data_IF_933265659782
#
_entry.id   IF_933265659782
#
_cell.length_a   1.000
_cell.length_b   1.000
_cell.length_c   1.000
_cell.angle_alpha   90.00
_cell.angle_beta   90.00
_cell.angle_gamma   90.00
#
_symmetry.space_group_name_H-M   'P 1'
#
loop_
_entity.id
_entity.type
_entity.pdbx_description
1 polymer ?
#
# COMPACT_ATOMS: atom_id res chain seq x y z
N UNK A 1 11.03 1.80 -0.19
CA UNK A 1 10.11 3.26 0.66
C UNK A 1 9.58 2.91 1.55
N UNK A 2 10.21 4.57 2.53
CA UNK A 2 9.38 4.28 3.73
C UNK A 2 8.27 4.89 4.25
N UNK A 3 7.52 4.17 5.32
CA UNK A 3 6.33 3.97 5.60
C UNK A 3 5.97 5.57 5.85
N UNK A 4 6.54 6.23 6.41
CA UNK A 4 6.18 7.64 6.42
C UNK A 4 5.80 8.49 5.10
N UNK A 5 6.69 8.30 4.36
CA UNK A 5 6.46 8.36 3.01
C UNK A 5 5.29 7.99 2.12
N UNK A 6 5.22 7.08 2.21
CA UNK A 6 4.02 6.14 1.88
C UNK A 6 1.99 6.45 2.52
N UNK A 7 2.17 7.07 4.17
CA UNK A 7 1.51 7.25 4.69
C UNK A 7 1.02 8.94 3.96
N UNK A 8 1.53 9.87 3.25
CA UNK A 8 1.35 10.95 2.67
C UNK A 8 0.41 10.24 1.46
N UNK A 9 0.34 8.97 1.10
CA UNK A 9 -0.95 8.90 0.16
C UNK A 9 -1.37 8.09 0.15
N UNK A 10 -1.88 7.82 1.53
CA UNK A 10 -2.80 7.03 1.63
C UNK A 10 -5.01 7.90 1.68
N UNK A 11 -5.70 7.04 1.05
CA UNK A 11 -6.58 8.16 0.31
C UNK A 11 -6.37 8.06 -0.76
N UNK A 12 -5.18 8.36 -1.88
CA UNK A 12 -5.27 8.57 -3.03
C UNK A 12 -5.50 7.22 -3.88
N UNK A 13 -5.37 7.85 -5.34
CA UNK A 13 -5.05 6.58 -5.96
C UNK A 13 -3.76 6.99 -6.40
N UNK A 14 -3.15 5.53 -6.49
CA UNK A 14 -1.89 5.71 -6.97
C UNK A 14 -1.77 4.52 -7.50
N UNK A 15 -0.64 4.66 -8.22
CA UNK A 15 0.31 3.48 -8.99
C UNK A 15 1.36 3.17 -8.27
N UNK A 16 1.43 1.76 -7.61
CA UNK A 16 2.77 1.71 -6.86
C UNK A 16 3.47 0.47 -7.90
N UNK A 17 4.84 0.24 -7.72
CA UNK A 17 5.45 -0.59 -8.20
C UNK A 17 6.03 -1.49 -7.33
N UNK A 18 5.67 -2.92 -6.94
CA UNK A 18 6.30 -3.40 -6.11
C UNK A 18 7.44 -4.41 -6.46
N UNK A 19 8.27 -4.89 -5.70
CA UNK A 19 9.60 -5.56 -5.91
C UNK A 19 8.77 -7.34 -6.45
N UNK A 20 8.28 -7.92 -5.65
CA UNK A 20 7.70 -9.01 -6.53
C UNK A 20 6.74 -9.00 -6.94
N UNK A 21 5.87 -8.14 -7.29
CA UNK A 21 4.22 -8.29 -7.35
C UNK A 21 3.83 -7.69 -8.86
N UNK A 22 5.02 -7.04 -9.25
CA UNK A 22 4.77 -6.05 -10.50
C UNK A 22 4.12 -4.48 -10.30
N UNK A 23 3.61 -4.22 -10.92
CA UNK A 23 2.75 -3.22 -10.84
C UNK A 23 1.14 -3.28 -11.22
N UNK A 24 0.53 -2.01 -9.40
CA UNK A 24 -0.69 -2.40 -8.95
C UNK A 24 -1.00 -0.84 -8.60
N UNK A 25 -2.47 -0.47 -9.65
CA UNK A 25 -2.96 0.27 -9.45
C UNK A 25 -4.29 0.61 -8.47
N UNK A 26 -4.61 1.29 -7.74
CA UNK A 26 -5.69 1.56 -7.14
C UNK A 26 -5.70 2.70 -5.56
N UNK A 27 -7.15 2.23 -5.10
CA UNK A 27 -6.85 3.41 -3.79
C UNK A 27 -5.75 3.36 -2.81
N UNK A 28 -4.83 3.55 -2.27
CA UNK A 28 -3.59 3.25 -1.09
C UNK A 28 -4.12 3.18 -0.12
N UNK A 29 -4.51 2.33 0.93
CA UNK A 29 -5.13 1.76 2.24
C UNK A 29 -3.98 1.87 3.25
N UNK A 30 -4.19 1.78 4.09
CA UNK A 30 -2.96 1.61 5.03
C UNK A 30 -3.63 0.90 6.77
N UNK A 31 -3.18 -0.19 6.74
CA UNK A 31 -3.53 -1.35 7.95
C UNK A 31 -2.35 -1.27 9.25
N UNK A 32 -3.32 -0.42 10.16
CA UNK A 32 -2.36 0.34 10.99
C UNK A 32 -2.38 -0.79 12.58
N UNK A 33 -3.50 -1.34 12.23
CA UNK A 33 -3.39 -2.63 13.77
C UNK A 33 -4.48 -4.08 13.15
N UNK A 34 -4.20 -4.64 14.11
CA UNK A 34 -4.82 -5.91 13.61
C UNK A 34 -6.72 -6.25 13.48
N UNK A 35 -6.73 -6.05 11.85
CA UNK A 35 -7.78 -6.12 11.55
C UNK A 35 -8.47 -7.60 11.10
N UNK A 36 -9.93 -7.95 12.09
CA UNK A 36 -10.34 -8.95 11.51
C UNK A 36 -10.27 -9.21 9.82
N UNK A 37 -10.97 -8.65 9.13
CA UNK A 37 -10.67 -8.57 7.88
C UNK A 37 -9.32 -9.37 7.14
N UNK A 38 -8.53 -8.57 8.06
CA UNK A 38 -7.13 -9.51 7.14
C UNK A 38 -6.63 -10.51 7.85
N UNK A 39 -6.96 -10.98 8.84
CA UNK A 39 -7.04 -12.60 9.75
C UNK A 39 -6.35 -12.04 10.89
N UNK A 40 -6.29 -11.02 11.55
CA UNK A 40 -5.26 -10.42 12.24
C UNK A 40 -3.74 -10.54 11.95
N UNK A 41 -3.79 -10.47 10.35
CA UNK A 41 -2.04 -10.75 10.11
C UNK A 41 -1.59 -9.32 9.55
N UNK A 42 -0.75 -9.10 9.90
CA UNK A 42 0.24 -8.06 8.98
C UNK A 42 -0.03 -6.69 9.71
N UNK A 43 -0.01 -6.07 10.78
CA UNK A 43 0.25 -4.89 10.83
C UNK A 43 1.22 -3.91 10.11
N UNK A 44 1.10 -2.67 10.15
CA UNK A 44 1.80 -1.77 9.23
C UNK A 44 1.98 -2.53 7.76
N UNK A 45 0.77 -2.73 7.35
CA UNK A 45 0.95 -3.36 5.77
C UNK A 45 -0.13 -2.02 5.23
N UNK A 46 0.03 -1.69 4.03
CA UNK A 46 -0.49 -1.35 2.81
C UNK A 46 -1.31 -1.80 2.03
N UNK A 47 -2.42 -1.65 1.56
CA UNK A 47 -3.16 -2.08 0.30
C UNK A 47 -3.67 -1.52 -0.80
N UNK A 48 -3.21 -2.22 -2.10
CA UNK A 48 -4.06 -1.14 -3.08
C UNK A 48 -4.59 -2.55 -3.78
N UNK A 49 -5.69 -2.34 -4.37
CA UNK A 49 -6.74 -3.25 -5.40
C UNK A 49 -6.50 -4.59 -4.72
N UNK A 50 -6.64 -4.77 -3.48
CA UNK A 50 -6.87 -5.89 -2.52
C UNK A 50 -5.38 -7.00 -2.56
N UNK A 51 -4.35 -6.05 -2.82
CA UNK A 51 -2.93 -6.53 -2.86
C UNK A 51 -2.08 -5.69 -1.59
N UNK A 52 -2.19 -6.49 -0.93
CA UNK A 52 -0.99 -6.15 0.66
C UNK A 52 0.20 -6.07 0.72
N UNK A 53 0.70 -5.15 0.94
CA UNK A 53 2.38 -5.28 0.87
C UNK A 53 3.14 -4.31 1.96
N UNK A 54 4.19 -4.39 1.94
CA UNK A 54 4.85 -3.78 3.01
C UNK A 54 5.66 -2.46 2.42
N UNK A 55 5.82 -1.44 3.20
CA UNK A 55 6.77 -0.58 2.59
C UNK A 55 8.09 -0.63 1.97
N UNK A 56 8.57 -1.86 2.32
CA UNK A 56 10.00 -1.78 1.65
C UNK A 56 9.95 -2.78 1.02
N UNK A 57 9.06 -3.16 0.36
CA UNK A 57 8.80 -3.95 -0.90
C UNK A 57 8.27 -2.93 -2.24
N UNK A 58 7.74 -1.90 -1.57
CA UNK A 58 7.63 -0.81 -3.05
C UNK A 58 8.81 0.49 -3.55
N UNK A 59 9.28 -0.17 -5.16
CA UNK A 59 9.75 0.39 -5.38
C UNK A 59 9.91 1.95 -6.06
N UNK A 60 8.73 2.42 -6.23
CA UNK A 60 7.74 3.79 -6.62
C UNK A 60 6.16 3.55 -6.33
N UNK A 61 6.20 5.00 -6.53
CA UNK A 61 4.57 4.79 -6.33
C UNK A 61 4.34 6.16 -6.67
N UNK A 62 3.07 6.53 -7.50
CA UNK A 62 2.75 7.52 -8.47
C UNK A 62 1.48 8.04 -8.10
N UNK A 63 1.17 9.34 -7.52
CA UNK A 63 -0.20 9.57 -7.72
C UNK A 63 -0.64 9.91 -8.99
N UNK A 64 -2.18 9.17 -9.12
CA UNK A 64 -3.24 9.45 -10.45
C UNK A 64 -3.59 10.83 -10.26
N UNK A 65 -3.93 11.40 -11.27
CA UNK A 65 -4.73 12.60 -10.77
C UNK A 65 -5.32 12.66 -12.48
N UNK A 66 -7.09 12.50 -12.45
CA UNK A 66 -7.82 12.82 -12.94
C UNK A 66 -7.80 14.21 -13.44
#
# INVERSE_FOLDING_TARGET
>A
MKKEELLNYVGKVVTVKLYNAGTVTGKLEYISSWDEKYEYRCPNRFIVADETFRAIDVLEIEEIRE
#
